data_IF_882770064389
#
_entry.id   IF_882770064389
#
_cell.length_a   1.000
_cell.length_b   1.000
_cell.length_c   1.000
_cell.angle_alpha   90.00
_cell.angle_beta   90.00
_cell.angle_gamma   90.00
#
_symmetry.space_group_name_H-M   'P 1'
#
loop_
_entity.id
_entity.type
_entity.pdbx_description
1 polymer ?
#
# COMPACT_ATOMS: atom_id res chain seq x y z
N UNK A 1 -20.26 -0.78 -8.66
CA UNK A 1 -19.14 -0.41 -7.59
C UNK A 1 -18.19 -1.43 -7.73
N UNK A 2 -16.82 -1.04 -8.52
CA UNK A 2 -15.69 -2.22 -8.39
C UNK A 2 -15.13 -1.88 -6.80
N UNK A 3 -14.99 -2.48 -5.25
CA UNK A 3 -14.52 -2.95 -4.26
C UNK A 3 -13.07 -3.04 -4.60
N UNK A 4 -12.95 -3.83 -5.58
CA UNK A 4 -11.71 -5.00 -5.21
C UNK A 4 -11.16 -4.76 -6.77
N UNK A 5 -10.31 -5.13 -7.01
CA UNK A 5 -9.22 -5.25 -8.28
C UNK A 5 -8.11 -6.65 -7.73
N UNK A 6 -8.12 -8.18 -8.05
CA UNK A 6 -7.46 -8.43 -7.69
C UNK A 6 -6.08 -8.69 -8.72
N UNK A 7 -5.85 -8.12 -10.06
CA UNK A 7 -4.86 -8.43 -10.38
C UNK A 7 -3.82 -6.90 -10.28
N UNK A 8 -4.72 -6.18 -9.55
CA UNK A 8 -3.84 -4.77 -9.09
C UNK A 8 -3.52 -5.52 -7.78
N UNK A 9 -3.94 -6.05 -6.82
CA UNK A 9 -3.60 -6.29 -5.51
C UNK A 9 -2.20 -7.57 -5.52
N UNK A 10 -2.05 -8.11 -7.05
CA UNK A 10 -1.25 -9.04 -7.52
C UNK A 10 0.01 -8.66 -8.13
N UNK A 11 -0.45 -7.06 -8.89
CA UNK A 11 0.80 -6.73 -9.02
C UNK A 11 1.52 -5.69 -8.23
N UNK A 12 0.95 -5.29 -6.70
CA UNK A 12 1.22 -4.71 -5.88
C UNK A 12 2.14 -5.48 -4.59
N UNK A 13 2.09 -7.05 -5.23
CA UNK A 13 2.70 -7.79 -3.91
C UNK A 13 3.96 -8.13 -5.12
N UNK A 14 3.93 -8.01 -6.71
CA UNK A 14 5.23 -8.38 -7.44
C UNK A 14 5.90 -6.60 -7.13
N UNK A 15 5.20 -5.79 -7.27
CA UNK A 15 5.96 -4.35 -6.73
C UNK A 15 6.94 -4.23 -5.69
N UNK A 16 6.32 -4.84 -4.65
CA UNK A 16 7.00 -5.43 -3.26
C UNK A 16 7.86 -6.10 -2.98
N UNK A 17 8.16 -7.48 -3.87
CA UNK A 17 8.65 -8.31 -4.14
C UNK A 17 9.72 -7.82 -4.47
N UNK A 18 9.71 -7.38 -5.90
CA UNK A 18 10.73 -6.73 -6.73
C UNK A 18 11.59 -5.68 -5.93
N UNK A 19 10.99 -4.42 -5.30
CA UNK A 19 12.22 -3.80 -4.46
C UNK A 19 12.63 -4.43 -2.84
N UNK A 20 12.03 -5.47 -2.36
CA UNK A 20 12.75 -6.16 -1.25
C UNK A 20 13.84 -6.89 -2.00
N UNK A 21 13.79 -7.45 -3.08
CA UNK A 21 14.66 -8.19 -3.39
C UNK A 21 15.81 -7.34 -4.03
N UNK A 22 15.62 -6.49 -5.10
CA UNK A 22 16.30 -4.70 -5.47
C UNK A 22 17.29 -4.48 -4.15
N UNK A 23 16.70 -4.06 -3.41
CA UNK A 23 17.22 -3.22 -2.29
C UNK A 23 17.07 -3.58 -0.82
N UNK A 24 17.65 -5.04 -0.51
CA UNK A 24 16.92 -5.55 0.71
C UNK A 24 17.81 -4.65 1.79
N UNK A 25 18.89 -4.18 1.85
CA UNK A 25 19.33 -3.15 3.11
C UNK A 25 18.49 -2.33 3.11
N UNK A 26 17.50 -1.84 2.53
CA UNK A 26 16.74 -0.40 2.59
C UNK A 26 15.24 -0.97 3.50
N UNK A 27 15.41 -2.47 3.63
CA UNK A 27 13.91 -3.17 3.80
C UNK A 27 14.29 -3.77 5.09
N UNK A 28 15.80 -3.22 5.44
CA UNK A 28 15.85 -4.03 6.72
C UNK A 28 14.95 -2.61 7.84
N UNK A 29 14.36 -3.87 9.02
CA UNK A 29 13.49 -3.20 10.00
C UNK A 29 12.71 -2.06 9.49
N UNK A 30 12.06 -1.67 8.53
CA UNK A 30 10.95 -0.91 7.93
C UNK A 30 9.82 -1.32 8.37
N UNK A 31 8.71 -0.28 8.77
CA UNK A 31 7.40 -0.55 9.04
C UNK A 31 6.82 -0.15 7.27
N UNK A 32 6.23 -1.20 6.67
CA UNK A 32 5.46 -1.28 6.11
C UNK A 32 3.89 -0.37 6.04
N UNK A 33 3.23 0.21 5.23
CA UNK A 33 1.91 0.87 5.05
C UNK A 33 1.69 0.24 3.30
N UNK A 34 -0.11 -0.47 4.01
CA UNK A 34 -0.71 -0.76 2.36
C UNK A 34 -1.95 -0.66 2.64
N UNK A 35 -2.72 0.82 2.17
CA UNK A 35 -3.48 1.43 1.80
C UNK A 35 -3.98 1.87 0.62
N UNK A 36 -5.70 1.81 0.53
CA UNK A 36 -6.40 1.52 -0.51
C UNK A 36 -8.10 2.23 -0.32
N UNK A 37 -8.39 2.80 -1.10
CA UNK A 37 -9.77 3.09 -0.57
C UNK A 37 -10.98 2.44 0.03
N UNK A 38 -10.86 1.48 -0.45
CA UNK A 38 -12.03 0.46 -0.53
C UNK A 38 -12.08 -1.23 0.27
N UNK A 39 -12.82 -1.12 1.55
CA UNK A 39 -12.58 -2.26 2.50
C UNK A 39 -12.60 -3.38 1.51
N UNK A 40 -13.20 -3.99 0.63
CA UNK A 40 -13.00 -4.72 0.12
C UNK A 40 -11.72 -5.36 -0.83
N UNK A 41 -10.82 -3.99 -0.91
CA UNK A 41 -9.62 -4.45 -1.60
C UNK A 41 -8.55 -4.79 -0.63
N UNK A 42 -8.94 -4.28 1.00
CA UNK A 42 -8.14 -4.36 1.90
C UNK A 42 -7.77 -5.99 2.22
N UNK A 43 -9.54 -6.66 2.12
CA UNK A 43 -9.05 -8.21 1.98
C UNK A 43 -8.62 -9.12 1.17
N UNK A 44 -8.80 -8.09 -0.09
CA UNK A 44 -7.54 -9.34 -1.23
C UNK A 44 -6.56 -8.69 -1.04
N UNK A 45 -5.98 -7.86 -0.46
CA UNK A 45 -4.97 -7.49 -0.71
C UNK A 45 -3.97 -8.23 0.00
N UNK A 46 -4.67 -8.38 1.90
CA UNK A 46 -4.40 -9.42 2.81
C UNK A 46 -3.82 -10.72 2.67
N UNK A 47 -5.19 -11.22 1.76
CA UNK A 47 -5.24 -12.52 0.80
C UNK A 47 -4.05 -12.90 0.03
N UNK A 48 -3.65 -11.90 -0.91
CA UNK A 48 -2.45 -11.58 -1.59
C UNK A 48 -0.80 -11.76 -1.09
N UNK A 49 -0.73 -11.13 -0.66
CA UNK A 49 0.05 -10.81 0.47
C UNK A 49 0.48 -11.63 1.63
N UNK A 50 -0.20 -12.59 1.96
CA UNK A 50 -0.07 -13.60 3.12
C UNK A 50 -0.02 -14.77 1.89
N UNK A 51 -0.34 -14.83 0.54
CA UNK A 51 0.42 -16.09 0.04
C UNK A 51 1.74 -15.83 -0.51
N UNK A 52 2.24 -14.47 -0.74
CA UNK A 52 3.49 -14.63 -0.98
C UNK A 52 4.90 -14.55 0.62
N UNK A 53 4.34 -13.49 1.74
CA UNK A 53 5.16 -13.27 1.86
C UNK A 53 4.84 -13.67 3.54
N UNK A 54 3.79 -14.61 3.95
CA UNK A 54 3.40 -15.15 5.07
C UNK A 54 2.62 -14.35 5.85
N UNK A 55 2.07 -15.22 6.77
CA UNK A 55 1.03 -14.63 7.36
C UNK A 55 1.27 -13.54 7.98
N UNK A 56 2.52 -13.70 9.18
CA UNK A 56 3.15 -13.07 10.27
C UNK A 56 3.68 -11.84 9.83
N UNK A 57 4.63 -11.95 8.46
CA UNK A 57 4.96 -10.52 7.66
C UNK A 57 3.69 -9.65 7.58
N UNK A 58 2.67 -10.27 6.98
CA UNK A 58 1.44 -9.55 6.40
C UNK A 58 0.80 -8.62 7.43
N UNK A 59 0.76 -9.64 9.18
CA UNK A 59 0.11 -8.78 9.96
C UNK A 59 1.03 -7.89 10.95
N UNK A 60 2.18 -7.88 10.38
CA UNK A 60 3.65 -6.66 10.39
C UNK A 60 3.13 -5.46 9.40
N UNK A 61 2.75 -5.89 7.94
CA UNK A 61 2.24 -4.67 7.29
C UNK A 61 1.17 -3.97 7.41
N UNK A 62 1.25 -2.92 7.77
CA UNK A 62 -0.19 -2.41 8.34
C UNK A 62 -1.23 -1.74 6.88
N UNK A 63 -1.95 -3.28 6.53
CA UNK A 63 -2.97 -3.10 5.06
C UNK A 63 -4.16 -2.36 6.05
N UNK A 64 -4.72 -1.63 5.34
CA UNK A 64 -6.20 -1.06 5.81
C UNK A 64 -6.68 0.17 4.98
N UNK A 65 -7.49 0.56 5.18
CA UNK A 65 -8.24 1.62 4.13
C UNK A 65 -7.48 3.30 4.52
N UNK A 66 -7.45 4.02 3.26
CA UNK A 66 -6.95 5.06 3.82
C UNK A 66 -7.80 6.11 5.47
N UNK A 67 -9.00 6.14 5.19
CA UNK A 67 -9.63 6.66 6.51
C UNK A 67 -9.22 5.78 8.07
N UNK A 68 -8.75 4.54 7.83
CA UNK A 68 -8.16 3.78 9.18
C UNK A 68 -6.59 4.09 9.17
N UNK A 69 -5.48 4.41 8.49
CA UNK A 69 -4.41 4.79 8.24
C UNK A 69 -3.88 5.79 9.00
N UNK A 70 -5.54 6.72 8.87
CA UNK A 70 -4.91 8.25 9.37
C UNK A 70 -4.60 8.21 10.96
N UNK A 71 -3.22 9.06 11.18
CA UNK A 71 -2.35 9.12 12.09
C UNK A 71 -1.30 7.81 12.44
N UNK A 72 -1.07 7.16 11.27
CA UNK A 72 -0.19 5.99 11.46
C UNK A 72 0.81 6.42 10.73
N UNK A 73 2.34 6.41 11.23
CA UNK A 73 3.44 6.64 10.17
C UNK A 73 4.26 5.25 10.13
N UNK A 74 4.43 5.30 8.66
CA UNK A 74 5.28 3.68 8.07
C UNK A 74 6.83 4.36 7.38
N UNK A 75 7.56 3.53 7.37
CA UNK A 75 8.62 4.26 6.52
C UNK A 75 8.64 3.73 4.93
N UNK A 76 7.76 2.99 4.41
CA UNK A 76 7.39 2.73 3.10
C UNK A 76 6.10 2.71 2.96
N UNK A 77 5.22 3.25 2.13
CA UNK A 77 3.87 3.05 1.52
C UNK A 77 3.66 2.78 0.62
N UNK A 78 2.68 1.83 0.41
CA UNK A 78 1.79 1.37 -1.02
C UNK A 78 0.60 1.71 -1.13
N UNK A 79 -0.01 2.42 -1.83
CA UNK A 79 -1.64 3.03 -2.67
C UNK A 79 -2.34 2.17 -3.34
N UNK A 80 -2.78 1.14 -3.23
CA UNK A 80 -3.70 0.86 -3.99
C UNK A 80 -5.05 1.30 -4.28
N UNK A 81 -4.94 2.01 -5.84
CA UNK A 81 -6.30 2.74 -6.18
C UNK A 81 -7.49 1.70 -6.94
N UNK A 82 -7.40 0.73 -6.95
CA UNK A 82 -8.44 -0.41 -7.54
C UNK A 82 -8.73 -0.18 -8.99
N UNK A 83 -9.01 1.44 -9.29
CA UNK A 83 -8.62 1.59 -10.55
C UNK A 83 -8.59 3.17 -11.08
N UNK A 84 -7.49 3.05 -11.61
CA UNK A 84 -7.20 4.34 -12.35
C UNK A 84 -8.35 4.10 -14.03
N UNK A 85 -9.12 4.55 -13.97
CA UNK A 85 -10.16 4.98 -15.37
C UNK A 85 -9.62 5.71 -15.62
N UNK A 86 -9.02 6.19 -17.51
CA UNK A 86 -8.37 6.43 -18.30
C UNK A 86 -8.85 7.81 -18.39
N UNK A 87 -10.18 7.97 -18.20
CA UNK A 87 -11.16 9.23 -17.86
C UNK A 87 -11.57 10.11 -16.76
N UNK A 88 -11.36 9.33 -15.40
CA UNK A 88 -11.71 10.25 -14.47
C UNK A 88 -10.83 10.20 -14.08
N UNK A 89 -10.17 11.44 -12.91
CA UNK A 89 -8.95 11.24 -12.47
C UNK A 89 -9.14 10.33 -11.13
N UNK A 90 -7.94 9.72 -10.66
CA UNK A 90 -8.07 9.28 -9.07
C UNK A 90 -8.67 9.61 -8.14
N UNK A 91 -10.13 9.54 -7.67
CA UNK A 91 -11.02 10.48 -6.96
C UNK A 91 -10.29 10.44 -5.63
N UNK A 92 -9.17 9.99 -5.24
CA UNK A 92 -8.69 9.69 -4.01
C UNK A 92 -7.48 10.82 -4.24
N UNK A 93 -6.47 10.53 -5.45
CA UNK A 93 -5.78 11.96 -5.68
C UNK A 93 -6.29 13.11 -6.11
N UNK A 94 -7.65 13.30 -6.34
CA UNK A 94 -7.86 14.85 -6.13
C UNK A 94 -8.20 15.27 -4.67
N UNK A 95 -7.92 14.67 -3.64
CA UNK A 95 -7.66 15.65 -2.95
C UNK A 95 -6.30 15.43 -2.15
N UNK A 96 -5.59 16.78 -3.03
CA UNK A 96 -4.17 17.07 -2.14
C UNK A 96 -4.02 16.73 -1.17
N UNK A 97 -4.60 16.86 -0.03
CA UNK A 97 -4.36 16.67 1.47
C UNK A 97 -3.98 15.28 1.73
N UNK A 98 -4.82 14.27 0.74
CA UNK A 98 -4.85 13.02 1.39
C UNK A 98 -3.17 12.45 0.51
N UNK A 99 -2.96 12.83 -0.26
CA UNK A 99 -1.67 12.91 -1.32
C UNK A 99 -0.85 13.23 -0.61
N UNK A 100 -0.90 14.46 0.35
CA UNK A 100 0.33 14.67 0.91
C UNK A 100 0.55 14.03 2.22
N UNK A 101 -0.60 13.28 2.80
CA UNK A 101 -0.46 11.77 4.18
C UNK A 101 0.10 10.54 3.36
N UNK A 102 0.35 10.33 1.88
CA UNK A 102 0.66 9.52 1.50
C UNK A 102 2.27 9.51 0.91
N UNK A 103 2.59 11.15 0.54
CA UNK A 103 3.70 11.10 0.17
C UNK A 103 4.85 12.31 1.09
N UNK A 104 4.32 12.60 2.29
CA UNK A 104 5.26 13.05 3.45
C UNK A 104 6.06 12.51 4.74
N UNK A 105 5.01 10.84 4.29
CA UNK A 105 4.95 10.26 5.76
C UNK A 105 6.29 9.33 5.75
N UNK A 106 6.81 8.94 4.71
CA UNK A 106 8.54 8.18 4.64
C UNK A 106 9.58 9.32 5.09
N UNK A 107 9.99 8.98 6.41
CA UNK A 107 10.67 9.46 6.60
C UNK A 107 12.07 9.29 5.74
N UNK A 108 13.43 10.44 5.38
CA UNK A 108 14.30 9.84 4.63
C UNK A 108 15.11 9.46 6.09
N UNK A 109 15.80 8.13 6.26
CA UNK A 109 16.92 8.12 6.55
C UNK A 109 18.46 8.65 6.21
N UNK A 110 18.63 9.96 7.18
CA UNK A 110 19.79 10.77 6.72
C UNK A 110 20.75 9.78 7.57
N UNK A 111 22.02 9.19 6.19
CA UNK A 111 23.15 8.39 6.14
C UNK A 111 24.14 9.18 7.32
#
# INVERSE_FOLDING_TARGET
MFSSNRKEAQGAVQLLKYFKQTYPLEFLDVKIGIITPYQGQVDVLRTCFAREFGSKEVEEMQISTVDAFQGREVDILLLSTVRASTSDSIGFLSDVRRMNVALTRPKLREL
#
